data_IF_106627425559
#
_entry.id   IF_106627425559
#
_cell.length_a   1.000
_cell.length_b   1.000
_cell.length_c   1.000
_cell.angle_alpha   90.00
_cell.angle_beta   90.00
_cell.angle_gamma   90.00
#
_symmetry.space_group_name_H-M   'P 1'
#
loop_
_entity.id
_entity.type
_entity.pdbx_description
1 polymer ?
#
# COMPACT_ATOMS: atom_id res chain seq x y z
N UNK A 1 8.60 -12.17 0.58
CA UNK A 1 7.28 -13.11 -0.15
C UNK A 1 6.92 -11.30 -0.26
N UNK A 2 6.71 -11.76 -1.90
CA UNK A 2 6.89 -10.57 -2.28
C UNK A 2 5.20 -9.96 -2.24
N UNK A 3 5.80 -7.97 -1.94
CA UNK A 3 4.65 -7.05 -1.94
C UNK A 3 4.21 -6.70 -3.20
N UNK A 4 3.08 -6.55 -3.75
CA UNK A 4 2.59 -5.99 -5.25
C UNK A 4 2.08 -4.78 -4.63
N UNK A 5 0.69 -4.93 -3.90
CA UNK A 5 0.30 -3.65 -4.03
C UNK A 5 0.75 -3.10 -2.15
N UNK A 6 0.44 -1.70 -2.24
CA UNK A 6 0.63 -1.31 -0.54
C UNK A 6 -0.60 -0.03 -0.80
N UNK A 7 -1.53 0.05 0.24
CA UNK A 7 -2.41 0.87 0.98
C UNK A 7 -2.01 1.55 1.75
N UNK A 8 -2.22 3.02 1.77
CA UNK A 8 -2.00 3.94 1.97
C UNK A 8 -3.56 3.95 3.13
N UNK A 9 -3.18 4.27 4.77
CA UNK A 9 -4.55 4.13 5.46
C UNK A 9 -4.51 5.05 6.55
N UNK A 10 -5.35 5.38 7.53
CA UNK A 10 -5.31 6.43 8.67
C UNK A 10 -4.07 5.60 9.39
N UNK A 11 -4.40 4.60 9.64
CA UNK A 11 -3.47 3.87 10.51
C UNK A 11 -2.13 2.96 9.63
N UNK A 12 -1.13 2.57 10.37
CA UNK A 12 0.11 2.03 9.41
C UNK A 12 0.07 1.41 8.03
N UNK A 13 0.65 1.84 6.94
CA UNK A 13 0.30 1.12 5.94
C UNK A 13 -0.17 -0.33 5.49
N UNK A 14 -0.76 -0.81 5.15
CA UNK A 14 -0.97 -2.15 4.80
C UNK A 14 -0.23 -2.89 3.46
N UNK A 15 -0.07 -4.15 3.47
CA UNK A 15 0.84 -4.60 2.18
C UNK A 15 0.24 -6.22 2.16
N UNK A 16 -0.06 -6.25 0.58
CA UNK A 16 -0.62 -6.93 -0.10
C UNK A 16 0.51 -7.74 -1.13
N UNK A 17 0.23 -8.98 -1.42
CA UNK A 17 1.05 -9.64 -1.89
C UNK A 17 0.26 -10.11 -3.24
N UNK A 18 -1.15 -9.50 -3.51
CA UNK A 18 -1.46 -9.24 -5.08
C UNK A 18 -2.78 -7.94 -4.56
N UNK A 19 -3.39 -7.62 -6.07
CA UNK A 19 -4.13 -6.99 -5.62
C UNK A 19 -5.57 -7.55 -5.45
N UNK A 20 -5.65 -8.93 -6.16
CA UNK A 20 -6.69 -9.58 -5.63
C UNK A 20 -7.06 -10.02 -4.12
N UNK A 21 -5.56 -10.25 -3.46
CA UNK A 21 -5.77 -10.30 -1.79
C UNK A 21 -6.70 -9.07 -1.47
N UNK A 22 -5.79 -7.94 -1.54
CA UNK A 22 -6.42 -6.82 -0.93
C UNK A 22 -7.98 -6.46 -1.24
N UNK A 23 -8.33 -6.72 -2.32
CA UNK A 23 -9.76 -6.47 -3.10
C UNK A 23 -10.88 -7.50 -1.66
N UNK A 24 -10.07 -8.44 -1.17
CA UNK A 24 -10.61 -9.71 -0.89
C UNK A 24 -10.43 -9.26 1.05
N UNK A 25 -9.53 -8.28 1.00
CA UNK A 25 -9.22 -8.28 2.61
C UNK A 25 -9.78 -6.85 3.51
N UNK A 26 -9.84 -5.75 2.12
CA UNK A 26 -10.07 -4.30 2.16
C UNK A 26 -11.77 -4.42 2.30
N UNK A 27 -12.68 -3.66 3.60
CA UNK A 27 -13.71 -3.69 3.71
C UNK A 27 -14.29 -2.95 2.79
N UNK A 28 -15.95 -2.86 2.40
CA UNK A 28 -16.27 -1.46 1.51
C UNK A 28 -16.74 -0.54 2.30
N UNK A 29 -16.53 -0.83 3.66
CA UNK A 29 -17.13 0.35 4.04
C UNK A 29 -16.06 1.54 4.43
N UNK A 30 -15.12 1.22 4.54
CA UNK A 30 -13.82 1.98 4.64
C UNK A 30 -13.58 2.31 3.37
N UNK A 31 -13.60 1.88 2.52
CA UNK A 31 -13.59 2.33 1.26
C UNK A 31 -14.29 3.08 0.88
N UNK A 32 -15.73 2.95 1.34
CA UNK A 32 -16.91 4.05 1.27
C UNK A 32 -16.46 5.10 1.97
N UNK A 33 -15.84 5.17 3.47
CA UNK A 33 -15.72 6.28 4.76
C UNK A 33 -14.26 6.73 4.22
N UNK A 34 -13.46 6.57 3.30
CA UNK A 34 -12.87 7.23 2.81
C UNK A 34 -10.93 6.35 3.33
N UNK A 35 -11.21 5.76 3.88
CA UNK A 35 -10.42 5.95 5.18
C UNK A 35 -8.57 5.20 4.38
N UNK A 36 -8.69 4.45 2.95
CA UNK A 36 -7.57 4.34 2.25
C UNK A 36 -7.18 5.67 0.94
N UNK A 37 -6.54 6.05 1.29
CA UNK A 37 -6.24 7.17 0.99
C UNK A 37 -5.66 6.98 -0.83
N UNK A 38 -4.95 6.52 -0.51
CA UNK A 38 -4.05 5.86 -1.59
C UNK A 38 -3.42 4.29 -1.74
N UNK A 39 -3.38 4.01 -3.04
CA UNK A 39 -2.92 2.94 -3.28
C UNK A 39 -1.82 2.99 -4.20
N UNK A 40 -0.90 1.76 -3.82
CA UNK A 40 0.61 1.89 -4.51
C UNK A 40 1.20 0.29 -5.32
N UNK A 41 1.65 0.33 -6.26
CA UNK A 41 2.75 -0.54 -6.89
C UNK A 41 4.01 -0.07 -6.30
N UNK A 42 4.30 -1.24 -6.68
CA UNK A 42 6.33 -1.55 -6.23
C UNK A 42 6.70 -0.25 -6.63
N UNK A 43 7.04 -0.14 -7.77
CA UNK A 43 7.09 1.13 -8.32
C UNK A 43 6.90 3.05 -8.28
N UNK A 44 5.74 2.63 -7.56
CA UNK A 44 4.85 4.09 -7.43
C UNK A 44 3.77 4.31 -8.56
N UNK A 45 3.53 3.17 -9.43
CA UNK A 45 2.38 3.00 -9.84
C UNK A 45 0.88 3.30 -8.97
N UNK A 46 0.57 4.15 -8.70
CA UNK A 46 -1.40 4.83 -8.73
C UNK A 46 -2.09 3.59 -9.09
N UNK A 47 -3.27 3.32 -8.18
CA UNK A 47 -4.02 2.60 -8.30
C UNK A 47 -5.79 3.59 -7.73
N UNK A 48 -6.35 3.18 -8.11
CA UNK A 48 -7.89 3.60 -8.16
C UNK A 48 -8.54 2.54 -7.00
N UNK A 49 -9.19 3.25 -5.89
CA UNK A 49 -9.65 2.17 -5.02
C UNK A 49 -11.23 2.87 -5.24
N UNK A 50 -12.27 1.95 -5.16
CA UNK A 50 -13.71 1.84 -5.24
C UNK A 50 -14.55 0.61 -4.63
N UNK A 51 -15.94 0.45 -5.08
CA UNK A 51 -17.14 -0.28 -4.16
C UNK A 51 -18.27 -0.44 -4.93
N UNK A 52 -18.67 -1.62 -5.46
CA UNK A 52 -19.87 -2.11 -6.12
C UNK A 52 -20.60 -3.14 -5.15
N UNK A 53 -21.34 -2.18 -4.55
CA UNK A 53 -22.36 -3.27 -3.16
C UNK A 53 -21.07 -2.81 -1.83
N UNK A 54 -20.60 -4.37 -2.04
CA UNK A 54 -20.30 -4.97 -0.82
C UNK A 54 -18.65 -5.22 -1.61
N UNK A 55 -18.65 -5.71 -2.64
CA UNK A 55 -17.50 -5.66 -3.20
C UNK A 55 -16.27 -4.70 -3.66
N UNK A 56 -15.17 -4.79 -2.82
CA UNK A 56 -14.03 -3.53 -3.41
C UNK A 56 -13.60 -4.42 -4.64
N UNK A 57 -13.09 -3.17 -5.37
CA UNK A 57 -12.20 -3.60 -6.77
C UNK A 57 -11.04 -2.60 -6.49
N UNK A 58 -10.29 -2.69 -7.28
CA UNK A 58 -8.99 -1.83 -7.19
C UNK A 58 -8.72 -1.85 -8.89
N UNK A 59 -7.78 -0.64 -9.66
CA UNK A 59 -7.71 -0.56 -10.96
C UNK A 59 -6.40 0.28 -10.84
N UNK A 60 -5.63 -0.28 -11.30
CA UNK A 60 -4.27 0.93 -12.64
C UNK A 60 -4.69 2.04 -13.02
N UNK A 61 -4.62 3.09 -12.89
CA UNK A 61 -4.54 4.60 -13.08
C UNK A 61 -3.18 4.44 -14.05
N UNK A 62 -2.99 5.96 -14.67
CA UNK A 62 -1.92 5.90 -15.57
C UNK A 62 -0.76 6.72 -14.63
N UNK A 63 -1.54 7.23 -13.57
CA UNK A 63 -0.02 7.81 -12.64
C UNK A 63 0.70 6.80 -11.93
N UNK A 64 2.08 8.32 -11.94
CA UNK A 64 3.09 7.41 -10.72
C UNK A 64 3.58 8.37 -9.53
N UNK A 65 3.86 8.09 -8.57
CA UNK A 65 4.13 8.98 -8.00
C UNK A 65 5.15 7.89 -6.67
N UNK A 66 6.38 7.65 -7.51
CA UNK A 66 7.79 7.17 -6.63
C UNK A 66 7.62 7.88 -4.83
N UNK A 67 8.08 9.12 -5.30
CA UNK A 67 8.10 9.65 -3.74
C UNK A 67 7.09 9.75 -3.01
N UNK A 68 5.67 9.78 -3.34
CA UNK A 68 4.77 9.81 -2.21
C UNK A 68 5.07 8.28 -1.41
N UNK A 69 4.86 7.34 -2.38
CA UNK A 69 5.33 5.83 -2.07
C UNK A 69 6.42 5.51 -1.06
N UNK A 70 7.89 6.51 -1.72
CA UNK A 70 8.99 6.20 -0.60
C UNK A 70 9.08 7.15 0.97
N UNK A 71 7.54 8.21 0.52
CA UNK A 71 7.16 8.95 2.43
C UNK A 71 6.70 7.64 3.06
N UNK A 72 5.55 7.21 2.36
CA UNK A 72 4.60 6.05 2.95
C UNK A 72 5.35 4.85 3.77
N UNK A 73 6.41 4.77 3.04
CA UNK A 73 7.36 3.61 3.20
C UNK A 73 8.08 3.90 4.66
N UNK A 74 8.80 5.20 4.80
CA UNK A 74 9.13 5.40 5.90
C UNK A 74 9.05 6.13 7.09
N UNK A 75 7.43 6.54 6.36
CA UNK A 75 6.54 6.76 7.81
C UNK A 75 5.97 5.21 8.11
N UNK A 76 5.37 4.21 7.79
CA UNK A 76 5.19 2.88 8.45
C UNK A 76 6.91 2.35 8.75
N UNK A 77 7.71 2.38 8.26
CA UNK A 77 9.06 2.01 8.83
C UNK A 77 9.23 2.46 10.61
N UNK A 78 9.48 3.89 10.26
CA UNK A 78 9.08 4.47 11.39
C UNK A 78 7.87 4.21 12.77
N UNK A 79 6.60 3.96 12.41
CA UNK A 79 5.71 3.50 13.01
C UNK A 79 5.93 2.08 13.75
N UNK A 80 6.85 1.24 13.06
CA UNK A 80 7.04 0.31 13.72
C UNK A 80 8.12 -0.19 14.08
N UNK A 81 8.64 1.37 14.20
CA UNK A 81 10.05 1.00 15.09
C UNK A 81 11.49 -0.02 14.43
N UNK A 82 11.42 0.43 12.93
CA UNK A 82 12.09 -0.44 11.99
C UNK A 82 13.29 0.52 11.49
N UNK A 83 14.57 0.29 11.86
CA UNK A 83 15.79 1.15 11.71
C UNK A 83 16.09 1.14 10.09
N UNK A 84 16.20 1.86 9.38
CA UNK A 84 16.44 2.74 8.12
C UNK A 84 17.08 3.77 7.92
N UNK A 85 17.87 3.96 6.80
CA UNK A 85 19.28 4.81 6.25
C UNK A 85 18.11 5.87 5.53
N UNK A 86 17.91 6.87 5.60
CA UNK A 86 17.23 8.18 5.21
C UNK A 86 17.81 8.14 3.43
N UNK A 87 18.60 7.49 2.75
CA UNK A 87 19.51 7.59 1.64
C UNK A 87 18.76 6.16 1.34
N UNK A 88 18.39 5.41 1.73
CA UNK A 88 18.22 4.20 1.59
C UNK A 88 16.81 3.91 0.35
N UNK A 89 17.21 3.34 -0.89
CA UNK A 89 15.86 3.82 -2.36
C UNK A 89 14.76 2.27 -2.03
N UNK A 90 14.29 2.54 -2.78
CA UNK A 90 12.80 2.21 -2.88
C UNK A 90 12.13 0.84 -2.63
N UNK A 91 13.55 -0.09 -3.54
CA UNK A 91 13.57 -1.81 -2.80
C UNK A 91 13.94 -1.85 -1.50
N UNK A 92 14.97 -1.56 -1.29
CA UNK A 92 15.41 -1.61 0.01
C UNK A 92 14.14 -1.19 0.91
N UNK A 93 13.66 -0.54 1.13
CA UNK A 93 12.56 -0.18 1.65
C UNK A 93 11.57 -1.02 1.98
N UNK A 94 10.92 -1.46 0.35
CA UNK A 94 10.17 -2.58 0.07
C UNK A 94 10.63 -4.31 1.01
N UNK A 95 11.94 -4.43 0.90
CA UNK A 95 12.42 -5.62 1.27
C UNK A 95 11.74 -5.82 2.86
N UNK A 96 11.67 -4.42 3.83
CA UNK A 96 12.03 -4.74 5.11
C UNK A 96 10.45 -4.95 5.20
N UNK A 97 9.43 -4.52 4.40
CA UNK A 97 8.26 -4.19 4.37
C UNK A 97 7.52 -6.12 4.04
N UNK A 98 8.25 -6.75 3.40
CA UNK A 98 7.82 -7.82 3.23
C UNK A 98 7.85 -8.69 4.29
N UNK A 99 8.14 -8.55 5.56
CA UNK A 99 7.24 -9.56 6.35
C UNK A 99 5.68 -9.00 7.07
N UNK A 100 5.77 -8.22 6.86
CA UNK A 100 4.06 -7.57 7.17
C UNK A 100 3.24 -7.75 5.55
N UNK A 101 3.31 -8.58 4.93
CA UNK A 101 2.58 -8.55 3.65
C UNK A 101 1.58 -9.72 3.53
N UNK A 102 0.50 -9.40 3.83
CA UNK A 102 -0.74 -10.15 3.44
C UNK A 102 -1.06 -11.04 2.18
N UNK A 103 -1.51 -12.62 2.45
CA UNK A 103 -2.14 -13.24 1.89
C UNK A 103 -3.69 -13.43 1.32
#
# INVERSE_FOLDING_TARGET
MRIEIIVAADEPAVFFSSVRAAEMALEWIDVRDGVYTALYGRAGECYEIGEDGRDVFIRPTSANDSDALLALLRAFLRAVKVEFAEAEGLEALLSRCERYCIE
#
